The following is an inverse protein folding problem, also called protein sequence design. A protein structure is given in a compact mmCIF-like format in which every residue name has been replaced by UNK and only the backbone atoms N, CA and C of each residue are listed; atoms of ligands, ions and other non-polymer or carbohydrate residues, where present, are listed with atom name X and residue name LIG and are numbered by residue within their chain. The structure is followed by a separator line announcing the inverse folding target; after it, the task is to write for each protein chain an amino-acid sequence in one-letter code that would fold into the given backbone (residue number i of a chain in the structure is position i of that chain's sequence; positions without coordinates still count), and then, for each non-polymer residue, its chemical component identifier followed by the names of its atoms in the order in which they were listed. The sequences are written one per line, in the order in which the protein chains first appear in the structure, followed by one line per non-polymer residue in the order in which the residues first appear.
data_IF_531546245192
#
_entry.id   IF_531546245192
#
_cell.length_a   1.000
_cell.length_b   1.000
_cell.length_c   1.000
_cell.angle_alpha   90.00
_cell.angle_beta   90.00
_cell.angle_gamma   90.00
#
_symmetry.space_group_name_H-M   'P 1'
#
loop_
_entity.id
_entity.type
_entity.pdbx_description
1 polymer ?
#
# COMPACT_ATOMS: atom_id res chain seq x y z
N UNK A 1 1.17 -4.10 17.63
CA UNK A 1 1.08 -4.59 16.80
C UNK A 1 2.10 -4.79 16.21
N UNK A 2 1.82 -5.91 15.71
CA UNK A 2 3.62 -6.76 15.29
C UNK A 2 3.49 -6.10 14.05
N UNK A 3 3.89 -5.23 13.20
CA UNK A 3 3.92 -4.78 11.54
C UNK A 3 4.31 -5.63 10.90
N UNK A 4 5.27 -6.84 10.90
CA UNK A 4 5.37 -7.59 9.92
C UNK A 4 4.44 -9.01 9.68
N UNK A 5 3.86 -8.95 10.75
CA UNK A 5 2.65 -9.82 10.72
C UNK A 5 1.51 -9.24 10.39
N UNK A 6 1.28 -8.16 10.28
CA UNK A 6 0.26 -7.60 9.61
C UNK A 6 0.58 -7.20 8.62
N UNK A 7 1.62 -6.80 7.85
CA UNK A 7 2.30 -6.56 6.67
C UNK A 7 1.99 -8.29 6.04
N UNK A 8 2.35 -8.93 6.64
CA UNK A 8 2.22 -10.30 5.43
C UNK A 8 1.18 -10.93 5.54
N UNK A 9 0.05 -10.12 6.72
CA UNK A 9 -1.78 -10.69 6.68
C UNK A 9 -2.06 -9.96 5.42
N UNK A 10 -1.54 -8.28 5.25
CA UNK A 10 -2.26 -7.66 4.08
C UNK A 10 -1.65 -8.17 2.85
N UNK A 11 -0.52 -8.25 2.94
CA UNK A 11 0.05 -9.08 1.35
C UNK A 11 -0.53 -10.32 1.02
N UNK A 12 -0.54 -11.64 1.93
CA UNK A 12 -1.67 -12.59 2.19
C UNK A 12 -2.57 -12.35 1.17
N UNK A 13 -3.88 -10.91 1.44
CA UNK A 13 -5.03 -11.03 0.70
C UNK A 13 -5.15 -10.28 -0.45
N UNK A 14 -4.01 -8.95 -0.39
CA UNK A 14 -3.54 -8.17 -1.40
C UNK A 14 -3.39 -9.53 -2.74
N UNK A 15 -2.82 -11.07 -2.82
CA UNK A 15 -2.74 -11.61 -3.25
C UNK A 15 -4.06 -12.13 -4.40
N UNK A 16 -5.08 -11.60 -3.88
CA UNK A 16 -6.50 -12.79 -4.14
C UNK A 16 -7.30 -11.35 -4.17
N UNK A 17 -7.79 -10.49 -3.22
CA UNK A 17 -8.43 -9.73 -3.48
C UNK A 17 -7.98 -8.27 -2.69
N UNK A 18 -8.03 -6.90 -3.63
CA UNK A 18 -7.35 -5.62 -3.25
C UNK A 18 -8.90 -5.08 -2.75
N UNK A 19 -9.75 -5.54 -2.86
CA UNK A 19 -11.01 -4.39 -2.06
C UNK A 19 -10.78 -4.88 -0.36
N UNK A 20 -10.77 -6.15 -0.47
CA UNK A 20 -10.62 -6.88 1.30
C UNK A 20 -9.35 -6.62 1.87
N UNK A 21 -8.55 -6.32 1.08
CA UNK A 21 -6.93 -5.73 1.51
C UNK A 21 -7.16 -4.08 2.06
N UNK A 22 -7.82 -3.39 1.26
CA UNK A 22 -8.26 -2.17 1.91
C UNK A 22 -9.04 -2.38 3.18
N UNK A 23 -10.09 -3.19 3.12
CA UNK A 23 -10.84 -3.58 4.41
C UNK A 23 -10.49 -3.85 5.53
N UNK A 24 -9.27 -4.42 5.22
CA UNK A 24 -8.22 -5.24 5.98
C UNK A 24 -7.69 -3.74 7.22
N UNK A 25 -7.12 -2.81 6.36
CA UNK A 25 -6.30 -1.94 6.78
C UNK A 25 -7.07 -0.93 7.49
N UNK A 26 -8.52 -0.70 6.96
CA UNK A 26 -9.64 0.31 7.27
C UNK A 26 -9.63 -0.12 8.53
N UNK A 27 -10.21 -1.42 8.93
CA UNK A 27 -10.34 -1.80 9.85
C UNK A 27 -9.25 -1.80 11.35
N UNK A 28 -8.04 -2.01 11.04
CA UNK A 28 -7.13 -1.87 11.93
C UNK A 28 -6.97 -0.08 11.95
N UNK A 29 -7.80 0.97 11.83
CA UNK A 29 -7.92 2.13 11.95
C UNK A 29 -7.00 3.23 11.03
N UNK A 30 -6.74 2.16 9.72
CA UNK A 30 -5.95 3.30 8.59
C UNK A 30 -7.05 3.88 8.01
N UNK A 31 -6.07 5.03 7.31
CA UNK A 31 -7.24 6.09 6.69
C UNK A 31 -7.36 5.86 5.49
N UNK A 32 -7.46 4.94 4.65
CA UNK A 32 -6.63 4.42 4.18
C UNK A 32 -8.15 4.85 2.41
N UNK A 33 -9.34 4.66 3.24
CA UNK A 33 -9.91 5.51 1.66
C UNK A 33 -10.46 6.54 1.22
N UNK A 34 -9.48 7.54 1.55
CA UNK A 34 -9.39 8.66 1.27
C UNK A 34 -7.99 9.50 1.13
N UNK A 35 -6.81 8.71 1.01
CA UNK A 35 -5.36 8.69 1.34
C UNK A 35 -4.97 8.43 -0.37
N UNK A 36 -4.21 9.71 -1.09
CA UNK A 36 -3.39 9.28 -1.75
C UNK A 36 -1.60 8.91 -1.28
N UNK A 37 -1.46 7.89 -2.32
CA UNK A 37 -0.09 6.94 -2.39
C UNK A 37 0.61 7.76 -3.14
N UNK A 38 1.94 8.25 -3.14
CA UNK A 38 2.84 9.00 -3.64
C UNK A 38 3.65 7.66 -4.15
N UNK A 39 3.60 6.94 -5.72
CA UNK A 39 4.70 6.70 -6.15
C UNK A 39 5.43 7.59 -7.33
N UNK A 40 6.43 6.52 -7.77
CA UNK A 40 7.50 6.92 -8.79
C UNK A 40 7.05 7.72 -9.77
N UNK A 41 5.60 6.68 -10.32
CA UNK A 41 4.64 7.30 -11.64
C UNK A 41 3.91 8.41 -11.19
N UNK A 42 3.46 8.80 -10.23
CA UNK A 42 2.50 9.49 -9.43
C UNK A 42 1.90 9.47 -8.57
N UNK A 43 1.07 10.49 -8.31
CA UNK A 43 -0.50 10.39 -6.88
C UNK A 43 -1.22 9.32 -7.35
N UNK A 44 -1.45 8.32 -6.91
CA UNK A 44 -2.79 7.28 -7.06
C UNK A 44 -3.63 7.24 -5.73
N UNK A 45 -5.03 7.18 -5.85
CA UNK A 45 -5.65 6.81 -5.22
C UNK A 45 -5.14 5.32 -4.54
N UNK A 46 -5.79 5.62 -2.90
CA UNK A 46 -5.40 3.87 -2.21
C UNK A 46 -5.72 2.45 -3.18
N UNK A 47 -7.10 2.77 -3.36
CA UNK A 47 -7.81 2.10 -4.27
C UNK A 47 -6.68 1.28 -5.31
N UNK A 48 -6.67 2.44 -6.15
CA UNK A 48 -6.10 2.05 -7.24
C UNK A 48 -4.27 1.62 -7.43
N UNK A 49 -3.34 2.37 -6.46
CA UNK A 49 -2.41 1.55 -5.63
C UNK A 49 -2.52 -0.13 -5.54
N UNK A 50 -3.29 -0.24 -4.60
CA UNK A 50 -3.54 -1.65 -4.33
C UNK A 50 -3.97 -2.61 -5.61
N UNK A 51 -5.04 -1.78 -6.54
CA UNK A 51 -4.88 -2.70 -7.92
C UNK A 51 -3.64 -2.62 -8.86
N UNK A 52 -2.78 -1.66 -8.54
CA UNK A 52 -1.68 -1.38 -9.66
C UNK A 52 -1.02 -2.69 -8.75
N UNK A 53 -0.90 -2.74 -7.19
CA UNK A 53 0.34 -3.86 -6.63
C UNK A 53 -0.29 -5.32 -6.90
N UNK A 54 -1.42 -5.30 -7.21
CA UNK A 54 -2.16 -6.77 -7.46
C UNK A 54 -1.63 -6.54 -9.04
N UNK A 55 -1.74 -6.02 -9.93
CA UNK A 55 -1.71 -6.23 -11.07
C UNK A 55 0.41 -6.67 -10.81
N UNK A 56 1.06 -6.01 -10.53
CA UNK A 56 2.19 -6.44 -10.29
C UNK A 56 2.70 -7.70 -10.10
N UNK A 57 1.46 -8.39 -8.86
CA UNK A 57 1.36 -9.59 -8.39
C UNK A 57 1.40 -10.64 -9.35
N UNK A 58 0.15 -10.08 -10.50
CA UNK A 58 -0.15 -10.95 -11.47
C UNK A 58 0.65 -11.36 -12.69
N UNK A 59 1.97 -10.48 -12.67
CA UNK A 59 3.07 -10.01 -13.70
C UNK A 59 3.90 -10.85 -13.20
N UNK A 60 4.12 -11.41 -11.87
CA UNK A 60 5.26 -11.44 -11.26
C UNK A 60 6.15 -11.09 -10.42
N UNK A 61 6.02 -9.57 -10.65
CA UNK A 61 6.69 -8.53 -10.24
C UNK A 61 6.78 -8.16 -8.82
N UNK A 62 6.27 -8.89 -7.73
CA UNK A 62 6.66 -9.12 -6.25
C UNK A 62 7.23 -8.45 -5.69
N UNK A 63 8.51 -7.77 -5.80
CA UNK A 63 9.58 -6.70 -5.23
C UNK A 63 8.38 -5.78 -5.21
N UNK A 64 8.25 -5.17 -6.66
CA UNK A 64 7.69 -3.74 -6.91
C UNK A 64 6.08 -4.06 -6.67
N UNK A 65 5.42 -4.70 -6.04
CA UNK A 65 4.19 -5.34 -5.48
C UNK A 65 4.15 -4.59 -4.18
N UNK A 66 5.11 -5.21 -3.31
CA UNK A 66 5.62 -5.38 -2.02
C UNK A 66 5.69 -3.43 -1.44
N UNK A 67 6.70 -2.96 -2.58
CA UNK A 67 6.83 -1.23 -2.07
C UNK A 67 5.93 -0.33 -2.65
N UNK A 68 4.77 -0.87 -3.45
CA UNK A 68 3.83 -0.10 -3.53
C UNK A 68 3.15 -0.30 -2.09
N UNK A 69 2.55 -1.65 -1.49
CA UNK A 69 2.04 -1.86 -0.17
C UNK A 69 2.40 -1.27 0.75
N UNK A 70 3.82 -1.22 0.66
CA UNK A 70 4.86 -0.82 1.24
C UNK A 70 4.13 0.96 2.07
N UNK A 71 4.07 1.07 0.62
CA UNK A 71 3.69 2.99 -0.01
C UNK A 71 2.12 3.18 1.07
N UNK A 72 1.40 2.33 0.23
CA UNK A 72 -0.35 2.16 0.83
C UNK A 72 0.20 2.04 1.98
N UNK A 73 0.92 1.45 3.10
CA UNK A 73 0.52 1.18 4.44
C UNK A 73 1.17 2.60 5.18
N UNK A 74 2.44 3.36 5.07
CA UNK A 74 2.98 3.84 5.36
C UNK A 74 1.95 5.53 5.28
N UNK A 75 1.34 5.51 4.20
CA UNK A 75 0.35 6.51 4.32
C UNK A 75 -0.72 6.37 4.40
N UNK A 76 -2.00 5.56 4.49
CA UNK A 76 -2.53 4.83 5.74
C UNK A 76 -2.60 5.03 6.88
N UNK A 77 -1.41 4.46 7.55
CA UNK A 77 -1.22 5.07 8.92
C UNK A 77 -0.38 5.96 9.31
N UNK A 78 -0.19 7.06 8.73
CA UNK A 78 1.15 8.45 8.56
C UNK A 78 2.08 7.72 9.08
N UNK A 79 2.53 6.70 8.78
CA UNK A 79 3.78 6.08 9.45
C UNK A 79 5.17 7.04 8.41
N UNK A 80 4.83 7.73 7.30
CA UNK A 80 6.23 8.63 7.24
C UNK A 80 5.59 9.86 6.53
N UNK A 81 6.01 10.87 5.93
CA UNK A 81 6.50 11.97 4.96
C UNK A 81 7.78 11.07 4.15
N UNK A 82 6.61 11.42 3.05
CA UNK A 82 8.17 11.18 1.40
C UNK A 82 8.96 12.32 2.18
N UNK A 83 10.69 11.75 1.89
CA UNK A 83 11.77 12.25 1.81
C UNK A 83 11.82 12.86 0.50
N UNK A 84 10.73 14.20 0.41
CA UNK A 84 11.24 15.26 -0.63
C UNK A 84 12.02 16.48 0.04
N UNK A 85 12.76 16.47 1.20
CA UNK A 85 13.73 17.25 1.23
C UNK A 85 15.13 17.31 1.16
N UNK A 86 15.89 16.77 0.26
CA UNK A 86 16.78 16.86 -0.77
C UNK A 86 16.80 16.92 -2.33
N UNK A 87 17.11 18.32 -2.53
CA UNK A 87 17.54 18.68 -3.95
C UNK A 87 16.40 19.85 -4.60
N UNK A 88 16.10 20.81 -3.43
CA UNK A 88 16.06 22.43 -4.22
C UNK A 88 16.88 23.40 -2.93
#
# INVERSE_FOLDING_TARGET
MDLDLFFQTVWDVLQVDEEACLNVICSTGGWAREAMVSLVEGDLSTTDALAYARTLCDLGRLAEAREVLWAVLRTSFGLLKPQTALLA
#
